data_IF_819082581228
#
_entry.id   IF_819082581228
#
_cell.length_a   1.000
_cell.length_b   1.000
_cell.length_c   1.000
_cell.angle_alpha   90.00
_cell.angle_beta   90.00
_cell.angle_gamma   90.00
#
_symmetry.space_group_name_H-M   'P 1'
#
loop_
_entity.id
_entity.type
_entity.pdbx_description
1 polymer ?
#
# COMPACT_ATOMS: atom_id res chain seq x y z
N UNK A 1 -7.36 3.71 8.11
CA UNK A 1 -6.88 3.82 6.63
C UNK A 1 -5.68 5.23 6.81
N UNK A 2 -4.67 4.55 5.75
CA UNK A 2 -3.30 5.80 5.36
C UNK A 2 -2.97 5.69 4.35
N UNK A 3 -3.29 7.25 3.79
CA UNK A 3 -2.22 8.07 2.98
C UNK A 3 -1.36 8.03 3.20
N UNK A 4 -0.06 7.33 2.37
CA UNK A 4 1.53 7.55 3.12
C UNK A 4 2.13 8.85 2.16
N UNK A 5 3.28 9.00 2.43
CA UNK A 5 4.18 9.67 1.94
C UNK A 5 5.42 9.38 2.17
N UNK A 6 6.22 9.24 -0.07
CA UNK A 6 7.69 8.94 0.19
C UNK A 6 8.63 10.48 0.19
N UNK A 7 7.99 11.71 1.14
CA UNK A 7 8.86 12.51 1.05
C UNK A 7 10.13 12.89 1.87
N UNK A 8 10.96 12.95 1.72
CA UNK A 8 12.29 13.38 1.57
C UNK A 8 12.44 14.06 2.79
N UNK A 9 11.38 15.05 3.23
CA UNK A 9 11.70 16.24 4.32
C UNK A 9 10.23 16.30 5.62
N UNK A 10 10.25 16.46 6.33
CA UNK A 10 8.47 16.66 6.94
C UNK A 10 7.58 17.49 6.55
N UNK A 11 6.31 17.14 6.28
CA UNK A 11 5.17 18.27 6.03
C UNK A 11 5.03 19.14 6.94
N UNK A 12 4.87 20.27 5.82
CA UNK A 12 4.78 21.91 6.69
C UNK A 12 3.90 21.37 7.85
N UNK A 13 3.96 22.58 8.88
CA UNK A 13 3.18 22.57 9.88
C UNK A 13 1.45 22.90 9.92
N UNK A 14 0.89 23.37 8.56
CA UNK A 14 -0.52 23.45 8.33
C UNK A 14 -0.47 22.39 7.76
N UNK A 15 -1.54 21.76 7.67
CA UNK A 15 -2.10 20.55 7.04
C UNK A 15 -2.23 20.57 5.30
N UNK A 16 -1.40 19.79 4.63
CA UNK A 16 -1.58 20.30 2.95
C UNK A 16 -1.87 18.60 2.18
N UNK A 17 -1.95 18.64 0.93
CA UNK A 17 -1.94 17.54 0.35
C UNK A 17 -0.29 17.04 0.04
N UNK A 18 -0.79 15.79 -0.53
CA UNK A 18 0.52 14.85 -0.22
C UNK A 18 1.55 14.66 0.43
N UNK A 19 0.84 14.37 1.50
CA UNK A 19 1.43 14.77 3.08
C UNK A 19 0.94 12.84 3.67
N UNK A 20 1.08 12.35 4.76
CA UNK A 20 0.60 11.67 5.99
C UNK A 20 -0.98 12.06 6.24
N UNK A 21 -2.08 11.34 5.84
CA UNK A 21 -3.15 11.21 6.79
C UNK A 21 -3.81 9.81 6.73
N UNK A 22 -3.84 9.58 8.29
CA UNK A 22 -4.39 9.01 8.70
C UNK A 22 -6.01 9.28 9.47
N UNK A 23 -6.70 8.04 9.23
CA UNK A 23 -8.64 8.18 9.78
C UNK A 23 -8.34 6.51 9.59
N UNK A 24 -9.17 6.78 11.41
CA UNK A 24 -10.15 5.43 11.51
C UNK A 24 -11.34 5.45 11.79
N UNK A 25 -12.13 4.68 12.04
CA UNK A 25 -13.61 4.66 12.63
C UNK A 25 -13.90 3.39 13.51
N UNK A 26 -14.89 3.54 14.69
CA UNK A 26 -14.95 2.42 15.31
C UNK A 26 -16.24 1.43 14.46
N UNK A 27 -16.15 0.62 14.79
CA UNK A 27 -17.62 -0.11 13.65
C UNK A 27 -18.12 -0.91 15.34
N UNK A 28 -18.07 -0.84 16.52
CA UNK A 28 -18.02 -1.84 17.46
C UNK A 28 -19.15 -0.94 17.97
N UNK A 29 -19.54 0.42 18.07
CA UNK A 29 -20.30 1.15 18.60
C UNK A 29 -21.84 0.90 18.01
N UNK A 30 -22.67 0.70 19.21
CA UNK A 30 -24.04 0.83 18.43
C UNK A 30 -24.92 1.27 17.77
N UNK A 31 -25.29 0.69 16.96
CA UNK A 31 -26.00 1.10 15.72
C UNK A 31 -26.96 2.48 15.99
N UNK A 32 -26.93 1.97 17.29
CA UNK A 32 -28.75 3.01 17.40
C UNK A 32 -28.10 4.02 17.91
N UNK A 33 -27.08 4.56 18.28
CA UNK A 33 -26.77 5.82 18.30
C UNK A 33 -25.78 6.60 17.12
N UNK A 34 -26.40 6.11 15.90
CA UNK A 34 -25.47 6.76 14.50
C UNK A 34 -26.75 7.44 13.97
N UNK A 35 -26.65 8.65 13.95
CA UNK A 35 -27.91 9.17 13.54
C UNK A 35 -27.91 8.97 11.99
N UNK A 36 -28.84 8.63 10.89
CA UNK A 36 -29.13 8.05 9.82
C UNK A 36 -28.49 8.78 8.54
N UNK A 37 -27.82 10.50 8.98
CA UNK A 37 -26.50 10.79 8.38
C UNK A 37 -25.40 10.22 8.62
N UNK A 38 -25.12 9.48 7.69
CA UNK A 38 -23.73 9.15 7.83
C UNK A 38 -22.74 9.37 8.10
N UNK A 39 -22.05 8.87 9.19
CA UNK A 39 -21.38 9.64 10.55
C UNK A 39 -19.98 9.58 9.08
N UNK A 40 -19.74 10.19 8.87
CA UNK A 40 -18.64 10.19 7.23
C UNK A 40 -17.55 10.22 7.40
N UNK A 41 -17.06 10.69 8.16
CA UNK A 41 -15.43 11.07 9.07
C UNK A 41 -15.31 10.10 10.36
N UNK A 42 -15.29 9.59 10.52
CA UNK A 42 -13.89 9.28 11.65
C UNK A 42 -12.88 10.53 11.67
N UNK A 43 -12.35 10.10 13.07
CA UNK A 43 -11.48 11.67 13.41
C UNK A 43 -10.23 11.16 12.04
N UNK A 44 -9.74 12.62 11.52
CA UNK A 44 -8.78 12.67 10.70
C UNK A 44 -6.98 13.42 11.30
N UNK A 45 -6.33 12.37 11.39
CA UNK A 45 -4.98 13.25 11.82
C UNK A 45 -3.85 13.76 10.59
N UNK A 46 -3.67 14.49 10.26
CA UNK A 46 -2.87 15.22 10.07
C UNK A 46 -1.11 14.80 10.72
N UNK A 47 -0.04 13.78 10.04
CA UNK A 47 1.08 13.68 10.26
C UNK A 47 2.39 13.73 8.90
N UNK A 48 3.46 15.07 9.92
CA UNK A 48 3.79 15.94 9.20
C UNK A 48 5.37 14.59 8.90
N UNK A 49 5.65 13.14 9.98
CA UNK A 49 6.56 12.44 9.51
C UNK A 49 6.12 11.25 9.84
N UNK A 50 6.60 9.89 8.81
CA UNK A 50 6.55 8.62 8.72
C UNK A 50 6.50 8.40 10.33
N UNK A 51 7.63 8.67 11.09
CA UNK A 51 7.64 8.32 12.87
C UNK A 51 6.83 8.78 13.33
N UNK A 52 5.89 9.57 13.45
CA UNK A 52 4.70 10.18 14.16
C UNK A 52 3.45 9.64 13.45
N UNK A 53 3.41 8.77 12.17
CA UNK A 53 2.34 8.51 11.56
C UNK A 53 2.41 7.02 12.46
N UNK A 54 3.63 6.21 12.49
CA UNK A 54 3.29 4.74 13.29
C UNK A 54 3.34 5.06 14.55
N UNK A 55 3.61 5.87 15.13
CA UNK A 55 3.61 6.00 16.52
C UNK A 55 1.89 5.88 16.66
N UNK A 56 1.29 6.93 16.34
CA UNK A 56 -0.73 7.12 16.43
C UNK A 56 -0.95 5.99 15.42
N UNK A 57 -0.20 5.10 14.75
CA UNK A 57 -1.04 3.96 14.37
C UNK A 57 -1.15 2.69 15.35
N UNK A 58 0.21 2.56 16.02
CA UNK A 58 0.84 1.76 16.74
C UNK A 58 -0.48 1.77 18.19
N UNK A 59 -0.51 3.36 18.40
CA UNK A 59 -1.54 3.54 19.74
C UNK A 59 -3.08 3.27 19.59
N UNK A 60 -3.42 3.28 18.32
CA UNK A 60 -4.76 3.33 17.59
C UNK A 60 -4.86 1.81 17.71
N UNK A 61 -4.22 1.21 17.49
CA UNK A 61 -3.94 -0.41 17.43
C UNK A 61 -4.10 -0.89 18.50
N UNK A 62 -3.04 -0.49 19.79
CA UNK A 62 -3.72 -0.81 20.92
C UNK A 62 -4.81 -0.74 21.74
N UNK A 63 -4.99 0.77 21.94
CA UNK A 63 -6.03 1.15 22.58
C UNK A 63 -7.58 0.60 21.68
N UNK A 64 -7.68 0.12 20.81
CA UNK A 64 -8.56 -0.64 19.92
C UNK A 64 -8.90 -2.18 20.75
N UNK A 65 -10.30 -2.34 21.55
CA UNK A 65 -10.73 -3.59 22.30
C UNK A 65 -11.17 -4.29 20.59
N UNK A 66 -10.68 -5.19 20.41
CA UNK A 66 -10.69 -6.18 18.90
C UNK A 66 -10.44 -5.95 17.94
N UNK A 67 -10.51 -6.73 16.52
CA UNK A 67 -9.73 -6.76 15.37
C UNK A 67 -9.08 -5.75 15.09
N UNK A 68 -8.34 -5.44 14.11
CA UNK A 68 -8.70 -4.20 13.41
C UNK A 68 -8.23 -4.07 12.71
N UNK A 69 -8.41 -3.61 11.04
CA UNK A 69 -7.98 -3.20 10.04
C UNK A 69 -7.13 -1.84 9.73
N UNK A 70 -5.56 -2.46 9.02
CA UNK A 70 -5.23 -1.19 8.76
C UNK A 70 -4.82 -1.25 7.38
N UNK A 71 -5.24 -0.37 6.79
CA UNK A 71 -5.08 0.19 5.48
C UNK A 71 -4.02 0.74 4.89
N UNK A 72 -3.09 1.02 4.10
CA UNK A 72 -2.30 1.85 3.53
C UNK A 72 -2.39 1.41 2.32
N UNK A 73 -2.00 3.02 1.63
CA UNK A 73 -2.04 3.31 0.17
C UNK A 73 -0.67 3.05 -0.63
N UNK A 74 -0.26 2.55 -0.81
CA UNK A 74 1.04 1.99 -1.43
C UNK A 74 1.47 -0.27 -1.30
N UNK A 75 2.21 -0.67 -2.55
CA UNK A 75 2.24 -1.67 -2.91
C UNK A 75 2.68 -2.39 -1.58
N UNK A 76 2.52 -3.59 -1.55
CA UNK A 76 2.64 -4.42 -0.11
C UNK A 76 4.22 -5.95 -0.82
N UNK A 77 3.78 -5.73 -2.37
CA UNK A 77 4.51 -6.43 -2.94
C UNK A 77 5.36 -6.03 -4.42
N UNK A 78 6.14 -6.58 -5.19
CA UNK A 78 6.47 -6.45 -6.50
C UNK A 78 6.18 -7.55 -6.96
N UNK A 79 6.21 -7.39 -8.44
CA UNK A 79 6.08 -8.79 -9.18
C UNK A 79 6.89 -10.00 -9.41
N UNK A 80 6.29 -10.29 -8.87
CA UNK A 80 6.59 -12.45 -8.88
C UNK A 80 8.06 -12.81 -9.30
N UNK A 81 8.13 -12.34 -10.74
CA UNK A 81 9.40 -12.26 -11.82
C UNK A 81 10.74 -11.82 -10.85
N UNK A 82 10.79 -10.61 -10.30
CA UNK A 82 11.14 -9.90 -9.55
C UNK A 82 12.43 -10.26 -8.58
N UNK A 83 11.99 -10.97 -7.91
CA UNK A 83 12.42 -11.81 -6.49
C UNK A 83 12.58 -11.29 -5.82
N UNK A 84 11.96 -9.86 -5.93
CA UNK A 84 11.71 -9.18 -4.30
C UNK A 84 10.83 -9.74 -3.19
N UNK A 85 9.88 -10.07 -4.07
CA UNK A 85 8.31 -10.56 -2.76
C UNK A 85 7.96 -9.51 -2.52
N UNK A 86 7.06 -9.98 -1.32
CA UNK A 86 6.16 -9.12 -0.80
C UNK A 86 6.00 -9.57 0.81
N UNK A 87 4.93 -8.99 1.36
CA UNK A 87 4.42 -8.40 2.63
C UNK A 87 5.57 -8.59 3.76
N UNK A 88 4.93 -9.33 4.70
CA UNK A 88 6.31 -9.46 5.78
C UNK A 88 7.85 -9.77 5.53
N UNK A 89 8.26 -10.53 4.50
CA UNK A 89 9.30 -10.36 4.22
C UNK A 89 10.18 -9.71 3.78
N UNK A 90 9.10 -8.82 2.51
CA UNK A 90 10.27 -7.89 1.79
C UNK A 90 9.74 -6.80 2.86
N UNK A 91 8.98 -6.72 3.78
CA UNK A 91 9.02 -5.51 4.96
C UNK A 91 10.21 -5.86 5.53
N UNK A 92 10.48 -6.96 5.93
CA UNK A 92 11.74 -7.42 6.81
C UNK A 92 13.01 -6.57 5.95
N UNK A 93 13.14 -7.35 4.80
CA UNK A 93 14.19 -6.80 3.64
C UNK A 93 14.51 -5.38 3.35
N UNK A 94 13.42 -4.53 3.36
CA UNK A 94 13.69 -3.18 3.37
C UNK A 94 14.09 -2.54 4.24
N UNK A 95 13.20 -2.89 5.76
CA UNK A 95 14.01 -2.46 7.15
C UNK A 95 15.26 -2.24 7.13
N UNK A 96 15.80 -3.30 6.74
CA UNK A 96 17.29 -3.76 6.69
C UNK A 96 18.45 -2.91 5.86
N UNK A 97 17.90 -2.54 5.00
CA UNK A 97 18.21 -1.43 4.06
C UNK A 97 18.06 0.31 3.83
N UNK A 98 16.94 0.53 4.31
CA UNK A 98 15.97 1.51 4.52
C UNK A 98 16.84 2.46 5.63
N UNK A 99 17.18 3.72 5.78
CA UNK A 99 17.57 4.22 6.55
C UNK A 99 16.43 5.46 6.37
N UNK A 100 15.80 5.61 7.52
CA UNK A 100 14.28 6.43 7.52
C UNK A 100 14.34 7.01 9.00
N UNK A 101 14.89 8.82 8.74
CA UNK A 101 15.29 9.25 10.04
C UNK A 101 13.93 9.83 10.56
N UNK A 102 13.81 10.22 12.01
CA UNK A 102 12.17 10.79 12.66
C UNK A 102 11.84 12.11 11.88
N UNK A 103 12.98 12.76 10.48
CA UNK A 103 12.57 14.24 10.28
C UNK A 103 12.39 13.53 8.65
N UNK A 104 12.00 12.31 8.58
CA UNK A 104 11.66 11.83 6.88
C UNK A 104 12.90 11.82 6.07
N UNK A 105 14.20 12.17 6.56
CA UNK A 105 15.42 12.40 5.65
C UNK A 105 15.75 10.38 5.44
N UNK A 106 15.88 10.19 4.21
CA UNK A 106 16.02 8.91 3.85
C UNK A 106 17.25 8.37 2.79
N UNK A 107 17.22 7.24 2.58
CA UNK A 107 18.11 6.92 1.27
C UNK A 107 17.36 5.95 1.16
N UNK A 108 16.00 6.31 0.14
CA UNK A 108 15.82 5.44 -1.09
C UNK A 108 15.87 5.31 -2.18
N UNK A 109 16.87 6.41 -2.66
CA UNK A 109 17.36 6.18 -4.03
C UNK A 109 18.75 5.16 -4.13
N UNK A 110 19.28 5.26 -2.68
CA UNK A 110 20.28 4.22 -2.78
C UNK A 110 19.83 2.91 -2.59
N UNK A 111 18.81 2.41 -2.05
CA UNK A 111 18.58 1.31 -2.03
C UNK A 111 17.85 0.72 -3.15
N UNK A 112 16.95 1.87 -4.07
CA UNK A 112 16.80 1.44 -5.12
C UNK A 112 17.22 1.01 -6.24
N UNK A 113 18.65 1.86 -5.88
CA UNK A 113 19.88 1.70 -6.99
C UNK A 113 20.24 0.10 -6.67
N UNK A 114 20.54 -0.03 -5.42
CA UNK A 114 21.14 -1.42 -5.13
C UNK A 114 20.33 -2.68 -5.29
N UNK A 115 18.72 -2.51 -5.14
CA UNK A 115 18.01 -3.47 -5.57
C UNK A 115 17.84 -4.05 -7.56
N UNK A 116 18.14 -2.52 -8.19
CA UNK A 116 18.52 -2.50 -9.58
C UNK A 116 19.43 -3.49 -9.76
N UNK A 117 20.86 -3.37 -9.00
CA UNK A 117 22.05 -3.71 -9.56
C UNK A 117 21.78 -5.34 -8.95
N UNK A 118 20.94 -5.61 -7.66
CA UNK A 118 20.85 -7.18 -6.93
C UNK A 118 20.13 -7.89 -8.11
N UNK A 119 19.09 -7.40 -8.51
CA UNK A 119 18.13 -7.41 -9.96
C UNK A 119 18.50 -8.29 -11.04
N UNK A 120 19.49 -7.10 -11.55
CA UNK A 120 20.35 -7.11 -12.58
C UNK A 120 21.47 -8.75 -12.33
N UNK A 121 21.81 -8.67 -11.41
CA UNK A 121 23.05 -9.91 -10.79
C UNK A 121 22.19 -10.85 -10.99
N UNK A 122 20.87 -11.30 -10.61
CA UNK A 122 20.44 -12.60 -10.79
C UNK A 122 19.33 -12.90 -11.90
N UNK A 123 19.51 -12.31 -12.87
CA UNK A 123 18.93 -11.57 -14.04
C UNK A 123 19.72 -11.32 -15.54
N UNK A 124 20.52 -11.92 -15.61
CA UNK A 124 21.69 -11.52 -16.45
C UNK A 124 21.37 -11.49 -18.03
N UNK A 125 20.23 -12.42 -18.62
CA UNK A 125 19.57 -12.20 -19.97
C UNK A 125 18.85 -11.45 -20.03
N UNK A 126 18.48 -10.74 -19.13
CA UNK A 126 17.88 -9.04 -19.67
C UNK A 126 18.84 -7.96 -19.92
N UNK A 127 17.90 -7.33 -21.01
CA UNK A 127 18.69 -5.71 -21.55
C UNK A 127 18.42 -5.09 -20.14
N UNK A 128 19.95 -4.55 -19.69
CA UNK A 128 20.34 -3.66 -18.26
C UNK A 128 20.57 -2.70 -19.53
N UNK A 129 20.65 -2.23 -20.71
CA UNK A 129 21.24 -0.85 -21.17
C UNK A 129 20.29 0.66 -20.90
N UNK A 130 19.58 -0.09 -20.33
CA UNK A 130 18.55 1.36 -20.23
C UNK A 130 18.29 1.46 -18.52
N UNK A 131 18.90 0.59 -17.70
CA UNK A 131 19.00 0.68 -16.17
C UNK A 131 17.51 -0.06 -15.84
N UNK A 132 16.97 0.07 -14.46
CA UNK A 132 15.64 -0.54 -13.79
C UNK A 132 16.14 -1.36 -12.73
N UNK A 133 14.65 -2.33 -12.56
CA UNK A 133 13.80 -1.70 -12.99
C UNK A 133 13.19 -0.76 -12.14
N UNK A 134 13.65 -0.37 -11.35
CA UNK A 134 13.17 1.21 -10.43
C UNK A 134 14.01 2.53 -11.27
N UNK A 135 12.97 3.26 -11.21
CA UNK A 135 13.35 4.68 -12.08
C UNK A 135 12.73 5.57 -11.51
N UNK A 136 12.54 6.64 -12.49
CA UNK A 136 12.35 8.41 -11.97
C UNK A 136 12.92 8.80 -10.55
N UNK A 137 13.80 8.54 -9.65
CA UNK A 137 14.49 9.50 -9.32
C UNK A 137 14.99 10.54 -9.46
N UNK A 138 14.58 11.69 -8.67
CA UNK A 138 15.29 13.20 -9.40
C UNK A 138 16.38 13.48 -8.14
N UNK A 139 16.75 12.85 -7.22
CA UNK A 139 17.67 13.22 -5.94
C UNK A 139 19.01 14.04 -6.67
N UNK A 140 19.71 14.50 -6.10
CA UNK A 140 20.65 14.99 -6.39
C UNK A 140 22.16 13.83 -6.73
N UNK A 141 22.05 12.83 -5.69
CA UNK A 141 22.81 11.73 -5.66
C UNK A 141 22.20 10.38 -6.15
N UNK A 142 20.77 10.38 -7.27
CA UNK A 142 20.63 9.45 -8.35
C UNK A 142 22.31 8.67 -8.45
N UNK A 143 21.57 6.92 -7.80
CA UNK A 143 22.80 6.06 -8.24
C UNK A 143 22.92 6.20 -10.19
N UNK A 144 23.98 5.39 -10.26
CA UNK A 144 23.88 5.37 -11.89
C UNK A 144 23.28 3.88 -12.45
N UNK A 145 22.30 3.05 -11.59
CA UNK A 145 21.85 2.36 -11.93
C UNK A 145 20.44 2.46 -11.64
N UNK A 146 20.32 3.92 -11.27
CA UNK A 146 18.78 3.77 -10.96
C UNK A 146 18.24 5.19 -12.20
N UNK A 147 17.57 4.63 -13.28
CA UNK A 147 17.61 5.74 -14.52
C UNK A 147 16.31 6.85 -13.78
N UNK A 148 16.40 7.82 -14.76
CA UNK A 148 15.39 9.37 -14.78
C UNK A 148 13.77 8.63 -15.68
N UNK A 149 14.18 7.78 -16.63
CA UNK A 149 13.28 7.42 -17.11
C UNK A 149 12.78 6.32 -17.51
N UNK A 150 12.08 5.78 -17.60
CA UNK A 150 11.51 3.72 -17.71
C UNK A 150 12.08 3.37 -18.58
N UNK A 151 12.94 2.38 -17.92
CA UNK A 151 13.86 1.35 -18.65
C UNK A 151 13.33 0.53 -19.46
N UNK A 152 12.68 0.77 -20.99
CA UNK A 152 12.12 0.32 -21.39
C UNK A 152 12.30 -1.48 -21.61
N UNK A 153 13.60 -1.38 -21.61
CA UNK A 153 14.24 -2.34 -22.55
C UNK A 153 14.10 -3.81 -21.75
N UNK A 154 13.83 -3.50 -20.21
CA UNK A 154 13.85 -4.03 -19.12
C UNK A 154 11.98 -5.02 -19.04
N UNK A 155 11.43 -3.87 -19.54
CA UNK A 155 9.76 -4.54 -19.61
C UNK A 155 9.60 -4.62 -21.15
N UNK A 156 10.26 -5.01 -21.84
CA UNK A 156 9.55 -5.55 -23.33
C UNK A 156 9.73 -6.63 -23.60
N UNK A 157 8.36 -6.70 -23.58
CA UNK A 157 8.27 -9.04 -23.97
C UNK A 157 7.90 -8.86 -25.29
N UNK A 158 8.60 -8.17 -26.16
CA UNK A 158 9.25 -8.72 -27.44
C UNK A 158 10.68 -9.42 -27.48
N UNK A 159 11.51 -9.44 -26.15
CA UNK A 159 12.41 -10.06 -26.35
C UNK A 159 12.35 -11.20 -25.48
N UNK A 160 13.67 -11.99 -25.46
CA UNK A 160 13.18 -13.32 -24.93
C UNK A 160 13.44 -13.79 -23.59
N UNK A 161 13.53 -12.49 -22.88
CA UNK A 161 13.47 -12.31 -21.43
C UNK A 161 13.23 -10.58 -21.20
N UNK A 162 12.29 -11.02 -20.11
CA UNK A 162 11.81 -9.27 -19.57
C UNK A 162 10.85 -9.49 -18.30
N UNK A 163 11.37 -8.25 -17.81
CA UNK A 163 10.50 -8.16 -16.27
C UNK A 163 8.83 -7.23 -16.27
N UNK A 164 7.96 -8.13 -15.57
CA UNK A 164 6.86 -7.42 -15.19
C UNK A 164 6.70 -6.15 -15.03
N UNK A 165 5.89 -5.58 -15.60
CA UNK A 165 5.82 -3.67 -15.05
C UNK A 165 4.80 -4.08 -14.00
N UNK A 166 3.96 -4.70 -14.15
CA UNK A 166 2.80 -4.58 -13.64
C UNK A 166 2.31 -6.02 -12.79
N UNK A 167 2.04 -5.74 -11.50
CA UNK A 167 1.80 -6.95 -10.67
C UNK A 167 0.64 -7.44 -10.85
N UNK A 168 -0.26 -8.82 -11.25
CA UNK A 168 -1.26 -9.48 -10.70
C UNK A 168 -2.52 -8.37 -10.74
N UNK A 169 -2.78 -7.50 -9.28
CA UNK A 169 -3.58 -6.66 -9.15
C UNK A 169 -3.61 -6.13 -10.06
N UNK A 170 -2.65 -4.91 -10.64
CA UNK A 170 -2.86 -3.81 -11.47
C UNK A 170 -2.50 -4.41 -12.99
N UNK A 171 -2.78 -5.38 -13.22
CA UNK A 171 -3.51 -5.95 -14.60
C UNK A 171 -4.34 -6.60 -14.54
N UNK A 172 -5.21 -6.36 -13.58
CA UNK A 172 -6.47 -6.35 -13.57
C UNK A 172 -7.28 -5.54 -13.35
N UNK A 173 -6.69 -4.76 -12.87
CA UNK A 173 -7.47 -3.14 -12.87
C UNK A 173 -7.48 -2.64 -14.00
N UNK A 174 -6.35 -2.55 -14.82
CA UNK A 174 -6.34 -2.10 -16.37
C UNK A 174 -6.59 -2.65 -17.14
N UNK A 175 -7.26 -3.86 -17.25
CA UNK A 175 -8.49 -4.69 -18.21
C UNK A 175 -9.63 -4.38 -17.95
N UNK A 176 -9.56 -3.64 -16.48
CA UNK A 176 -10.95 -3.34 -16.18
C UNK A 176 -11.03 -1.78 -16.33
N UNK A 177 -10.08 -1.10 -17.21
CA UNK A 177 -9.85 0.16 -17.83
C UNK A 177 -9.42 1.23 -16.12
N UNK A 178 -8.99 0.65 -15.04
CA UNK A 178 -8.86 1.61 -14.48
C UNK A 178 -7.03 1.82 -14.26
N UNK A 179 -6.50 2.86 -13.79
CA UNK A 179 -4.90 3.60 -14.02
C UNK A 179 -4.55 3.54 -12.78
N UNK A 180 -3.80 1.97 -12.46
CA UNK A 180 -3.42 1.93 -11.46
C UNK A 180 -1.50 2.33 -11.88
N UNK A 181 -0.99 2.92 -10.86
CA UNK A 181 0.24 3.30 -11.04
C UNK A 181 1.99 2.11 -10.58
N UNK A 182 2.68 1.79 -11.40
CA UNK A 182 3.60 1.13 -11.51
C UNK A 182 4.43 1.14 -9.80
N UNK A 183 4.45 0.06 -9.14
CA UNK A 183 5.62 -0.19 -7.68
C UNK A 183 6.96 0.46 -8.14
N UNK A 184 7.79 0.45 -9.31
CA UNK A 184 8.78 0.53 -9.99
C UNK A 184 9.31 2.34 -10.07
N UNK A 185 8.41 3.00 -10.23
CA UNK A 185 8.15 4.80 -10.55
C UNK A 185 8.57 5.37 -9.18
N UNK A 186 9.57 5.74 -8.81
CA UNK A 186 9.81 6.23 -7.38
C UNK A 186 9.51 7.86 -7.55
N UNK A 187 9.61 8.60 -8.56
CA UNK A 187 9.00 10.05 -8.76
C UNK A 187 8.57 10.64 -9.76
N UNK A 188 7.70 11.61 -9.82
CA UNK A 188 7.10 12.21 -10.53
C UNK A 188 5.41 11.99 -10.34
N UNK A 189 4.72 12.66 -10.94
CA UNK A 189 3.24 12.20 -10.63
C UNK A 189 2.84 11.40 -11.02
N UNK A 190 1.78 10.88 -9.80
CA UNK A 190 1.64 9.39 -9.69
C UNK A 190 2.38 7.99 -9.33
N UNK A 191 3.57 8.38 -8.54
CA UNK A 191 4.44 7.57 -8.44
C UNK A 191 4.15 6.99 -6.80
N UNK A 192 4.22 5.48 -7.08
CA UNK A 192 4.03 4.86 -5.24
C UNK A 192 5.53 4.20 -4.98
N UNK A 193 6.44 3.92 -6.02
CA UNK A 193 7.94 3.66 -5.88
C UNK A 193 7.99 3.73 -4.44
N UNK A 194 8.64 4.91 -3.99
CA UNK A 194 8.89 5.74 -3.35
C UNK A 194 8.23 5.30 -1.89
N UNK A 195 6.78 5.07 -1.77
CA UNK A 195 5.89 5.00 -1.12
C UNK A 195 6.04 3.37 -0.66
N UNK A 196 5.90 2.37 -1.70
CA UNK A 196 6.27 1.24 -1.84
C UNK A 196 7.63 0.67 -0.99
N UNK A 197 8.51 1.40 -0.98
CA UNK A 197 10.00 1.15 -0.52
C UNK A 197 10.12 1.78 0.92
N UNK A 198 9.73 2.78 1.48
CA UNK A 198 9.93 3.52 2.91
C UNK A 198 8.30 3.06 3.54
N UNK A 199 7.44 2.34 3.01
CA UNK A 199 6.48 1.81 3.39
C UNK A 199 6.18 0.66 4.30
N UNK A 200 6.84 -0.33 3.61
CA UNK A 200 6.94 -1.11 3.84
C UNK A 200 8.30 -1.46 4.85
N UNK A 201 8.92 -0.59 4.74
CA UNK A 201 10.17 -0.38 5.99
C UNK A 201 9.74 -0.32 7.27
N UNK A 202 8.49 0.73 6.93
CA UNK A 202 8.14 1.50 8.05
C UNK A 202 7.03 0.14 8.91
N UNK A 203 6.18 -0.72 8.29
CA UNK A 203 5.28 -1.69 8.70
C UNK A 203 5.76 -2.61 9.41
N UNK A 204 7.76 -2.94 9.04
CA UNK A 204 8.55 -3.77 10.04
C UNK A 204 8.26 -3.37 11.35
N UNK A 205 8.61 -1.95 10.74
CA UNK A 205 9.26 -1.27 12.42
C UNK A 205 7.47 -1.22 13.86
N UNK A 206 6.35 -1.07 12.37
CA UNK A 206 5.25 -1.47 13.09
C UNK A 206 4.48 -2.69 13.65
N UNK A 207 5.33 -3.45 12.98
CA UNK A 207 4.71 -4.59 14.03
C UNK A 207 5.44 -5.14 14.77
N UNK A 208 7.17 -5.03 15.31
CA UNK A 208 7.73 -4.71 16.29
C UNK A 208 7.19 -3.78 17.22
N UNK A 209 6.51 -2.78 17.00
CA UNK A 209 5.79 -1.83 17.84
C UNK A 209 4.78 -2.77 18.57
N UNK A 210 3.66 -3.72 17.75
CA UNK A 210 2.37 -4.43 18.21
C UNK A 210 2.53 -5.26 18.52
N UNK A 211 3.74 -6.48 18.46
CA UNK A 211 3.61 -7.43 18.74
C UNK A 211 4.73 -7.33 19.84
N UNK A 212 3.97 -8.26 21.33
CA UNK A 212 3.09 -9.26 21.16
C UNK A 212 1.83 -9.07 21.93
N UNK A 213 1.84 -7.76 21.66
CA UNK A 213 0.11 -7.85 22.55
C UNK A 213 -0.63 -7.62 21.72
N UNK A 214 -0.35 -7.75 20.27
CA UNK A 214 -1.55 -7.19 19.06
C UNK A 214 -0.89 -8.61 18.08
N UNK A 215 -1.83 -9.44 17.43
CA UNK A 215 -1.18 -10.38 16.37
C UNK A 215 -1.47 -9.76 14.68
N UNK A 216 -0.48 -9.26 14.03
CA UNK A 216 0.04 -8.42 12.74
C UNK A 216 -0.19 -9.58 11.92
N UNK A 217 -0.81 -9.58 10.49
CA UNK A 217 -1.22 -10.04 9.79
C UNK A 217 -1.03 -9.73 8.30
N UNK A 218 -0.13 -9.88 7.45
CA UNK A 218 -0.06 -9.04 5.94
C UNK A 218 -1.57 -9.43 5.08
N UNK A 219 -1.87 -9.13 4.98
CA UNK A 219 -3.59 -9.68 3.95
C UNK A 219 -2.59 -8.97 2.31
N UNK A 220 -2.77 -10.74 1.57
CA UNK A 220 -3.03 -11.61 1.61
C UNK A 220 -2.43 -13.03 2.21
N UNK A 221 -1.13 -12.30 2.28
CA UNK A 221 0.14 -13.01 2.32
C UNK A 221 0.04 -14.22 2.95
N UNK A 222 -0.33 -13.59 4.65
CA UNK A 222 -0.40 -14.46 5.83
C UNK A 222 -1.87 -14.80 6.30
N UNK A 223 -3.04 -14.88 5.62
CA UNK A 223 -3.98 -14.57 5.82
C UNK A 223 -4.89 -15.57 4.68
N UNK A 224 -6.51 -16.56 5.18
CA UNK A 224 -6.61 -17.04 3.91
C UNK A 224 -7.68 -16.23 3.54
N UNK A 225 -7.53 -15.09 2.41
CA UNK A 225 -8.76 -14.34 1.84
C UNK A 225 -9.54 -13.63 2.67
N UNK A 226 -10.52 -14.23 2.94
CA UNK A 226 -11.57 -13.24 3.80
C UNK A 226 -11.77 -13.94 5.14
N UNK A 227 -11.44 -15.13 5.20
CA UNK A 227 -11.46 -16.24 5.93
C UNK A 227 -10.88 -15.04 7.57
N UNK A 228 -9.79 -14.67 7.18
CA UNK A 228 -9.38 -13.68 8.38
C UNK A 228 -10.44 -12.52 9.20
N UNK A 229 -11.51 -12.34 8.27
CA UNK A 229 -12.47 -11.32 8.24
C UNK A 229 -13.65 -11.98 8.38
N UNK A 230 -13.81 -12.83 8.14
CA UNK A 230 -15.12 -13.55 9.22
C UNK A 230 -14.78 -14.60 10.15
N UNK A 231 -13.68 -14.55 10.28
CA UNK A 231 -12.88 -15.09 12.03
C UNK A 231 -12.14 -14.50 12.50
N UNK A 232 -11.79 -13.00 12.95
CA UNK A 232 -10.76 -12.61 13.04
C UNK A 232 -10.47 -13.30 14.62
N UNK A 233 -9.14 -13.35 15.49
CA UNK A 233 -8.72 -12.93 16.68
C UNK A 233 -9.00 -11.65 16.83
N UNK A 234 -9.81 -11.99 18.79
CA UNK A 234 -9.42 -10.50 19.17
C UNK A 234 -8.76 -9.68 19.09
N UNK A 235 -7.62 -10.00 19.36
CA UNK A 235 -5.81 -9.57 18.95
C UNK A 235 -5.71 -9.18 17.39
N UNK A 236 -6.30 -9.66 16.79
CA UNK A 236 -6.10 -9.72 15.11
C UNK A 236 -5.71 -7.86 14.60
N UNK A 237 -4.60 -7.48 13.74
CA UNK A 237 -4.23 -6.45 13.02
C UNK A 237 -4.08 -7.12 11.81
N UNK A 238 -5.30 -6.73 10.93
CA UNK A 238 -5.04 -7.18 9.56
C UNK A 238 -4.10 -6.13 8.90
N UNK A 239 -3.16 -6.25 8.84
CA UNK A 239 -2.29 -5.03 7.51
C UNK A 239 -2.87 -5.30 6.16
N UNK A 240 -3.62 -4.56 5.27
CA UNK A 240 -3.56 -4.38 3.93
C UNK A 240 -3.08 -3.39 3.27
N UNK A 241 -2.87 -3.64 1.50
CA UNK A 241 -2.96 -2.77 0.58
C UNK A 241 -4.01 -2.12 0.61
N UNK A 242 -4.44 -0.91 0.48
CA UNK A 242 -5.66 -0.23 0.03
C UNK A 242 -5.36 0.58 -1.44
N UNK A 243 -6.68 0.87 -2.29
CA UNK A 243 -6.29 2.37 -3.38
C UNK A 243 -7.17 3.00 -3.12
N UNK A 244 -7.44 4.15 -2.38
CA UNK A 244 -8.61 5.03 -2.22
C UNK A 244 -9.21 5.50 -3.37
N UNK A 245 -8.39 5.85 -4.97
CA UNK A 245 -8.75 6.39 -6.07
C UNK A 245 -9.14 5.48 -6.82
N UNK A 246 -9.65 4.25 -6.27
CA UNK A 246 -10.33 2.82 -7.05
C UNK A 246 -11.65 3.18 -7.44
N UNK A 247 -11.90 3.21 -9.14
CA UNK A 247 -13.29 3.81 -8.98
C UNK A 247 -14.37 2.38 -9.13
N UNK A 248 -15.28 1.94 -8.49
CA UNK A 248 -16.48 1.37 -8.42
C UNK A 248 -17.04 0.91 -9.73
N UNK A 249 -17.91 0.10 -9.75
CA UNK A 249 -18.58 -0.23 -11.05
C UNK A 249 -19.72 1.31 -10.98
N UNK A 250 -19.89 1.57 -10.16
CA UNK A 250 -20.93 2.61 -9.86
C UNK A 250 -21.05 3.66 -10.45
N UNK A 251 -19.82 4.00 -11.12
CA UNK A 251 -19.47 5.57 -11.60
C UNK A 251 -19.55 6.29 -10.91
N UNK A 252 -19.99 6.18 -9.22
CA UNK A 252 -19.57 7.28 -8.53
C UNK A 252 -18.41 7.52 -7.91
N UNK A 253 -17.19 8.60 -8.00
CA UNK A 253 -16.51 8.81 -7.62
C UNK A 253 -16.29 8.77 -5.96
N UNK A 254 -15.52 7.77 -5.60
CA UNK A 254 -15.32 7.11 -4.03
C UNK A 254 -15.57 8.65 -2.86
N UNK A 255 -15.34 9.58 -3.83
CA UNK A 255 -15.25 10.84 -2.84
C UNK A 255 -16.32 11.68 -2.55
N UNK A 256 -17.36 11.56 -3.67
CA UNK A 256 -18.67 12.19 -3.74
C UNK A 256 -19.40 12.53 -1.92
N UNK A 257 -19.29 11.72 -1.25
CA UNK A 257 -20.07 12.01 -0.37
C UNK A 257 -19.27 12.54 0.85
N UNK A 258 -18.09 12.62 0.91
CA UNK A 258 -17.10 12.94 2.14
C UNK A 258 -16.77 14.49 1.31
N UNK A 259 -16.72 15.23 2.34
CA UNK A 259 -16.59 16.82 2.25
C UNK A 259 -14.90 16.95 3.18
N UNK A 260 -14.21 17.58 2.24
CA UNK A 260 -12.73 18.01 3.07
C UNK A 260 -12.17 18.76 2.33
N UNK A 261 -11.32 19.63 2.49
CA UNK A 261 -10.47 20.73 1.89
C UNK A 261 -9.57 20.64 1.21
N UNK A 262 -8.75 19.11 1.96
CA UNK A 262 -7.83 18.62 1.07
C UNK A 262 -8.08 16.99 1.01
N UNK A 263 -7.42 16.57 -0.59
CA UNK A 263 -7.81 15.67 -1.55
C UNK A 263 -7.56 13.81 -0.50
N UNK A 264 -6.04 14.68 -0.01
CA UNK A 264 -5.62 13.02 0.82
C UNK A 264 -6.56 12.76 2.01
N UNK A 265 -7.09 13.38 2.65
CA UNK A 265 -7.81 13.64 3.95
C UNK A 265 -9.20 12.48 3.55
N UNK A 266 -9.56 13.49 2.40
CA UNK A 266 -11.14 12.95 1.91
C UNK A 266 -11.46 11.88 1.82
N UNK A 267 -9.94 11.17 0.78
CA UNK A 267 -9.53 9.72 0.29
C UNK A 267 -9.46 8.67 1.44
N UNK A 268 -9.11 9.42 2.55
CA UNK A 268 -8.48 8.30 3.93
C UNK A 268 -10.40 8.16 4.28
N UNK A 269 -10.56 9.54 4.44
CA UNK A 269 -12.42 9.06 5.16
C UNK A 269 -13.20 8.66 4.71
N UNK A 270 -12.86 8.08 3.20
CA UNK A 270 -14.48 8.03 1.91
C UNK A 270 -13.81 6.44 2.56
N UNK A 271 -12.21 6.01 2.64
CA UNK A 271 -12.31 4.41 2.24
C UNK A 271 -12.50 4.01 3.77
N UNK A 272 -12.14 4.41 4.94
CA UNK A 272 -13.00 4.61 6.35
C UNK A 272 -14.46 4.42 6.46
N UNK A 273 -15.10 5.23 5.87
CA UNK A 273 -17.16 4.84 5.56
C UNK A 273 -17.32 4.21 4.89
N UNK A 274 -16.25 3.68 3.67
CA UNK A 274 -16.90 2.27 2.74
C UNK A 274 -16.35 1.38 3.47
N UNK A 275 -15.69 0.73 4.68
CA UNK A 275 -15.46 -0.65 5.38
C UNK A 275 -16.17 -0.48 6.52
N UNK A 276 -16.03 0.54 7.23
CA UNK A 276 -17.53 0.53 8.26
C UNK A 276 -19.26 0.41 7.67
N UNK A 277 -19.49 0.78 5.91
CA UNK A 277 -20.49 -0.13 5.70
C UNK A 277 -20.68 -0.77 5.33
N UNK A 278 -19.37 -1.37 4.98
CA UNK A 278 -19.41 -2.94 4.40
C UNK A 278 -19.03 -3.95 5.81
N UNK A 279 -18.16 -3.25 6.95
CA UNK A 279 -19.16 -4.15 8.37
C UNK A 279 -20.22 -4.15 8.53
N UNK A 280 -21.25 -2.92 8.72
CA UNK A 280 -22.49 -2.83 8.86
C UNK A 280 -24.02 -3.45 8.00
N UNK A 281 -23.30 -3.76 7.03
CA UNK A 281 -24.00 -4.23 5.68
C UNK A 281 -23.65 -5.71 5.65
N UNK A 282 -22.71 -6.39 6.72
CA UNK A 282 -22.00 -7.82 6.35
C UNK A 282 -21.34 -8.15 5.24
N UNK A 283 -20.92 -7.08 4.14
CA UNK A 283 -20.19 -7.75 2.93
C UNK A 283 -18.57 -7.02 3.30
N UNK A 284 -18.51 -7.02 4.37
CA UNK A 284 -17.16 -6.68 4.59
C UNK A 284 -16.12 -7.84 3.83
N UNK A 285 -16.60 -8.92 4.39
CA UNK A 285 -15.48 -10.25 4.06
C UNK A 285 -15.75 -10.49 2.41
N UNK A 286 -16.51 -9.81 1.70
CA UNK A 286 -16.07 -9.45 0.28
C UNK A 286 -15.38 -9.00 -0.78
N UNK A 287 -15.19 -7.64 -0.01
CA UNK A 287 -13.98 -6.67 0.04
C UNK A 287 -12.10 -7.51 0.28
N UNK A 288 -12.31 -8.53 0.72
CA UNK A 288 -11.25 -9.56 1.19
C UNK A 288 -11.36 -10.79 0.67
N UNK A 289 -12.55 -11.37 -0.37
CA UNK A 289 -12.33 -12.50 -1.47
C UNK A 289 -11.22 -12.22 -2.16
N UNK A 290 -11.05 -13.97 -2.56
CA UNK A 290 -9.72 -13.86 -3.82
C UNK A 290 -10.57 -13.31 -5.15
N UNK A 291 -9.67 -13.03 -5.83
CA UNK A 291 -10.22 -12.45 -7.31
C UNK A 291 -10.23 -13.68 -8.17
N UNK A 292 -10.99 -14.03 -9.05
CA UNK A 292 -11.66 -15.11 -9.94
C UNK A 292 -10.57 -15.12 -11.05
N UNK A 293 -9.19 -15.24 -10.65
CA UNK A 293 -7.97 -15.90 -11.52
C UNK A 293 -7.20 -17.29 -11.46
N UNK A 294 -6.76 -17.74 -11.93
CA UNK A 294 -5.94 -19.07 -12.02
C UNK A 294 -5.60 -19.11 -10.92
N UNK A 295 -5.55 -20.12 -10.14
CA UNK A 295 -4.78 -20.54 -9.38
C UNK A 295 -3.02 -20.67 -8.84
N UNK A 296 -2.57 -20.67 -10.33
CA UNK A 296 -0.98 -20.08 -10.53
C UNK A 296 -0.88 -18.59 -9.96
N UNK A 297 -1.97 -17.72 -10.54
CA UNK A 297 -1.99 -16.84 -10.68
C UNK A 297 -2.06 -16.01 -8.83
N UNK A 298 -3.25 -16.77 -8.15
CA UNK A 298 -3.45 -16.76 -6.84
C UNK A 298 -2.22 -17.07 -5.75
N UNK A 299 -1.17 -17.81 -6.43
CA UNK A 299 -0.35 -18.60 -5.63
C UNK A 299 0.98 -17.23 -5.82
N UNK A 300 0.82 -16.88 -7.09
CA UNK A 300 1.94 -15.47 -6.85
C UNK A 300 1.31 -14.30 -6.44
N UNK A 301 0.42 -13.60 -6.44
CA UNK A 301 -0.20 -13.29 -5.56
C UNK A 301 0.04 -13.07 -3.83
N UNK A 302 -0.03 -14.11 -3.09
CA UNK A 302 0.06 -14.64 -1.68
C UNK A 302 1.30 -14.53 -1.85
N UNK A 303 1.93 -15.03 -2.15
CA UNK A 303 3.68 -15.30 -2.47
C UNK A 303 4.38 -14.34 -2.46
N UNK A 304 4.08 -13.30 -3.35
CA UNK A 304 4.92 -12.35 -3.57
C UNK A 304 4.17 -10.53 -4.33
N UNK A 305 2.93 -11.31 -4.63
CA UNK A 305 2.25 -9.34 -5.03
C UNK A 305 1.65 -8.45 -4.19
N UNK A 306 0.90 -9.40 -3.73
CA UNK A 306 -0.22 -8.84 -2.74
C UNK A 306 -1.43 -8.51 -3.33
N UNK A 307 -2.03 -7.91 -2.82
CA UNK A 307 -3.53 -7.38 -3.22
C UNK A 307 -4.08 -6.10 -2.88
N UNK A 308 -4.77 -5.66 -3.21
CA UNK A 308 -5.86 -4.38 -3.29
C UNK A 308 -6.95 -5.16 -2.80
N UNK A 309 -7.44 -4.70 -1.53
CA UNK A 309 -8.82 -4.49 -0.56
C UNK A 309 -10.05 -4.52 -1.20
N UNK A 310 -10.70 -4.60 -1.94
CA UNK A 310 -12.01 -4.50 -3.08
C UNK A 310 -11.68 -4.11 -4.23
N UNK A 311 -10.68 -5.06 -4.75
CA UNK A 311 -10.25 -4.51 -6.20
C UNK A 311 -10.78 -5.66 -7.05
N UNK A 312 -11.15 -7.09 -6.82
CA UNK A 312 -12.04 -7.70 -6.91
C UNK A 312 -13.57 -7.28 -7.89
N UNK A 313 -14.09 -6.58 -6.71
CA UNK A 313 -15.15 -5.77 -7.09
C UNK A 313 -15.12 -4.46 -8.20
N UNK A 314 -14.49 -4.46 -8.41
CA UNK A 314 -14.38 -3.56 -9.43
C UNK A 314 -14.93 -3.87 -11.04
N UNK A 315 -15.65 -3.98 -11.62
CA UNK A 315 -16.78 -4.54 -13.08
C UNK A 315 -15.90 -3.89 -14.01
#
# INVERSE_FOLDING_TARGET
MVDWSGAANPGPRKPSSDQIWIGWCDTTSNPSTVSSTIATSGPLRYCRTRAEAIEIIADLCRETNGPVIAGFDFPFGYPADSGLGGGRACATMLANLVEDAPNNANNRGEVAGALNTRIAAAKPDLDWAGGGPFWGYIGKSAPKTLPQKKPKPVFDRATNAWLSEWRQVERFLRARKQRPFTCWQMGGAGSVGSQALLGLAQLHHLVGRLEPERTCRFWPFETDWDQAIKTPGKTDVIIAEIWPSAKTSADVHPFEHVSHAIKDAQQVAAVCARLADAQRTGTLAKLFAAPPLPDADLDEIIKHEGWIVGASEIG
#
